data_IF_323552033621
#
_entry.id   IF_323552033621
#
_cell.length_a   1.000
_cell.length_b   1.000
_cell.length_c   1.000
_cell.angle_alpha   90.00
_cell.angle_beta   90.00
_cell.angle_gamma   90.00
#
_symmetry.space_group_name_H-M   'P 1'
#
loop_
_entity.id
_entity.type
_entity.pdbx_description
1 polymer ?
#
# COMPACT_ATOMS: atom_id res chain seq x y z
N UNK A 1 6.82 71.14 -5.37
CA UNK A 1 7.44 70.39 -5.96
C UNK A 1 7.65 69.44 -5.24
N UNK A 2 6.39 68.82 -3.95
CA UNK A 2 6.92 67.17 -3.15
C UNK A 2 6.09 66.22 -4.08
N UNK A 3 5.11 66.77 -4.79
CA UNK A 3 4.41 65.71 -5.63
C UNK A 3 5.12 64.81 -6.63
N UNK A 4 6.31 65.28 -7.29
CA UNK A 4 7.14 64.58 -7.97
C UNK A 4 7.89 63.75 -7.96
N UNK A 5 8.50 63.85 -7.03
CA UNK A 5 9.26 63.12 -6.18
C UNK A 5 9.32 61.76 -5.82
N UNK A 6 7.16 61.88 -5.26
CA UNK A 6 6.64 60.47 -5.08
C UNK A 6 6.48 59.70 -6.04
N UNK A 7 6.00 60.69 -7.23
CA UNK A 7 5.78 59.63 -8.70
C UNK A 7 6.48 59.10 -9.15
N UNK A 8 7.93 59.30 -8.72
CA UNK A 8 9.36 59.05 -9.55
C UNK A 8 9.91 57.63 -8.14
N UNK A 9 9.79 57.93 -6.58
CA UNK A 9 9.91 56.42 -5.83
C UNK A 9 9.12 54.82 -6.31
N UNK A 10 7.60 55.66 -6.80
CA UNK A 10 6.60 54.92 -7.09
C UNK A 10 6.89 53.82 -8.44
N UNK A 11 7.08 54.52 -9.31
CA UNK A 11 7.76 54.15 -11.02
C UNK A 11 8.92 53.60 -10.44
N UNK A 12 10.04 53.82 -9.58
CA UNK A 12 11.04 52.56 -9.31
C UNK A 12 10.59 51.09 -8.54
N UNK A 13 9.77 51.15 -7.83
CA UNK A 13 9.76 50.53 -7.02
C UNK A 13 8.84 49.04 -7.87
N UNK A 14 8.12 49.88 -8.97
CA UNK A 14 7.04 49.27 -10.22
C UNK A 14 8.42 48.47 -11.14
N UNK A 15 9.54 48.58 -11.37
CA UNK A 15 10.35 48.21 -12.33
C UNK A 15 11.12 47.79 -11.37
N UNK A 16 11.24 47.49 -10.24
CA UNK A 16 11.95 46.81 -9.54
C UNK A 16 11.95 45.27 -9.21
N UNK A 17 10.56 44.71 -9.88
CA UNK A 17 9.57 43.51 -9.50
C UNK A 17 10.41 43.05 -10.14
N UNK A 18 10.84 41.66 -9.87
CA UNK A 18 11.33 40.16 -11.22
C UNK A 18 10.16 39.76 -11.63
N UNK A 19 10.38 39.99 -12.99
CA UNK A 19 9.26 39.69 -14.03
C UNK A 19 8.28 38.39 -13.80
N UNK A 20 7.29 38.44 -13.31
CA UNK A 20 6.64 37.36 -12.80
C UNK A 20 6.51 36.31 -14.24
N UNK A 21 6.96 35.34 -13.72
CA UNK A 21 7.65 33.69 -14.25
C UNK A 21 5.92 33.93 -14.96
N UNK A 22 5.63 33.79 -16.21
CA UNK A 22 4.43 33.00 -16.03
C UNK A 22 4.08 31.58 -15.37
N UNK A 23 2.64 32.51 -14.87
CA UNK A 23 2.31 30.33 -14.42
C UNK A 23 2.05 29.74 -15.10
N UNK A 24 2.92 28.73 -15.54
CA UNK A 24 2.94 27.42 -15.98
C UNK A 24 2.57 26.38 -14.49
N UNK A 25 1.18 25.97 -14.65
CA UNK A 25 0.62 25.28 -13.90
C UNK A 25 1.71 23.80 -13.31
N UNK A 26 1.82 23.55 -12.12
CA UNK A 26 2.89 22.76 -11.58
C UNK A 26 2.57 21.20 -12.93
N UNK A 27 3.78 21.16 -13.13
CA UNK A 27 3.87 20.09 -14.41
C UNK A 27 4.23 18.79 -13.89
N UNK A 28 3.84 18.15 -13.60
CA UNK A 28 4.78 16.57 -13.45
C UNK A 28 4.84 15.40 -13.88
N UNK A 29 6.29 15.37 -14.21
CA UNK A 29 6.97 13.85 -14.90
C UNK A 29 6.63 12.64 -14.39
N UNK A 30 5.75 11.68 -14.47
CA UNK A 30 5.47 10.53 -13.83
C UNK A 30 6.12 9.20 -14.49
N UNK A 31 6.69 8.77 -13.94
CA UNK A 31 7.22 7.43 -14.22
C UNK A 31 6.43 6.45 -14.47
N UNK A 32 5.97 5.48 -15.55
CA UNK A 32 5.65 3.85 -15.57
C UNK A 32 6.46 2.92 -15.70
N UNK A 33 6.35 1.58 -15.97
CA UNK A 33 7.08 0.58 -16.29
C UNK A 33 5.64 -0.57 -17.01
N UNK A 34 6.57 -1.00 -18.15
CA UNK A 34 5.73 -1.80 -19.00
C UNK A 34 5.32 -3.43 -18.02
N UNK A 35 5.97 -3.08 -16.87
CA UNK A 35 5.91 -4.24 -15.93
C UNK A 35 4.36 -3.88 -15.15
N UNK A 36 4.12 -2.68 -14.66
CA UNK A 36 2.97 -2.44 -14.15
C UNK A 36 2.18 -1.26 -15.23
N UNK A 37 1.76 -1.55 -15.90
CA UNK A 37 1.12 -0.33 -16.79
C UNK A 37 -0.02 0.74 -15.62
N UNK A 38 0.00 1.74 -15.59
CA UNK A 38 -0.44 2.13 -14.87
C UNK A 38 -1.32 4.21 -15.24
N UNK A 39 -1.21 4.03 -16.60
CA UNK A 39 -1.35 4.86 -18.10
C UNK A 39 -2.77 5.40 -17.39
N UNK A 40 -4.02 4.04 -17.12
CA UNK A 40 -5.04 5.02 -16.83
C UNK A 40 -5.61 6.13 -15.71
N UNK A 41 -3.95 5.90 -14.91
CA UNK A 41 -4.42 6.49 -13.45
C UNK A 41 -4.37 8.48 -13.79
N UNK A 42 -3.34 8.04 -15.26
CA UNK A 42 -2.78 9.94 -14.73
C UNK A 42 -3.51 10.25 -16.65
N UNK A 43 -3.81 9.59 -17.75
CA UNK A 43 -4.58 9.78 -18.52
C UNK A 43 -5.47 11.22 -18.69
N UNK A 44 -6.31 11.20 -18.07
CA UNK A 44 -7.35 12.32 -17.32
C UNK A 44 -6.63 13.75 -16.83
N UNK A 45 -5.20 13.45 -16.33
CA UNK A 45 -4.72 14.57 -15.69
C UNK A 45 -3.95 15.49 -16.54
N UNK A 46 -3.91 16.70 -17.04
CA UNK A 46 -3.18 17.09 -18.20
C UNK A 46 -1.79 17.71 -17.85
N UNK A 47 -2.01 17.86 -16.24
CA UNK A 47 -0.69 18.87 -15.79
C UNK A 47 0.42 17.44 -15.60
N UNK A 48 0.17 16.17 -15.21
CA UNK A 48 0.85 14.81 -15.28
C UNK A 48 1.41 14.72 -16.86
N UNK A 49 2.34 14.21 -17.40
CA UNK A 49 3.52 13.73 -18.09
C UNK A 49 4.15 12.50 -18.00
N UNK A 50 3.35 11.48 -18.50
CA UNK A 50 3.68 10.37 -18.52
C UNK A 50 5.40 9.90 -19.19
N UNK A 51 5.95 9.46 -18.20
CA UNK A 51 7.12 9.01 -19.08
C UNK A 51 7.14 7.18 -19.12
N UNK A 52 7.05 6.30 -20.10
CA UNK A 52 7.58 4.68 -20.10
C UNK A 52 8.72 4.20 -19.94
N UNK A 53 8.80 3.46 -19.28
CA UNK A 53 10.39 3.14 -19.23
C UNK A 53 10.00 0.84 -19.39
N UNK A 54 11.12 0.45 -20.45
CA UNK A 54 11.02 -0.95 -20.09
C UNK A 54 10.70 -1.97 -18.94
N UNK A 55 11.34 -1.69 -18.05
CA UNK A 55 11.19 -2.03 -16.44
C UNK A 55 11.29 -0.84 -15.50
N UNK A 56 11.31 -1.78 -14.21
CA UNK A 56 11.25 -0.71 -13.14
C UNK A 56 12.19 -0.40 -12.71
N UNK A 57 13.48 -0.93 -12.93
CA UNK A 57 14.39 -0.64 -12.64
C UNK A 57 15.27 0.53 -13.42
N UNK A 58 14.57 0.88 -14.76
CA UNK A 58 15.46 1.72 -15.59
C UNK A 58 14.03 3.07 -14.62
N UNK A 59 12.96 2.93 -14.58
CA UNK A 59 12.31 3.74 -13.79
C UNK A 59 12.47 4.46 -12.85
N UNK A 60 12.64 3.66 -11.56
CA UNK A 60 12.79 3.66 -10.20
C UNK A 60 14.88 4.64 -10.00
N UNK A 61 15.65 4.12 -11.13
CA UNK A 61 16.67 5.01 -11.69
C UNK A 61 16.81 6.39 -11.72
N UNK A 62 15.95 6.69 -12.78
CA UNK A 62 15.33 8.03 -13.16
C UNK A 62 14.73 8.77 -12.11
N UNK A 63 14.07 7.93 -11.25
CA UNK A 63 13.35 8.69 -10.07
C UNK A 63 14.37 8.97 -8.73
N UNK A 64 14.96 8.69 -8.46
CA UNK A 64 16.52 8.70 -7.92
C UNK A 64 17.34 10.18 -8.21
N UNK A 65 17.28 10.27 -9.91
CA UNK A 65 18.30 10.97 -10.14
C UNK A 65 17.57 12.36 -10.74
N UNK A 66 16.16 12.64 -10.73
CA UNK A 66 15.86 13.79 -10.46
C UNK A 66 14.69 13.82 -12.12
N UNK A 67 15.25 12.50 -13.01
CA UNK A 67 14.58 12.81 -14.42
C UNK A 67 13.07 12.46 -14.58
N UNK A 68 12.37 12.21 -13.79
CA UNK A 68 11.10 12.24 -13.04
C UNK A 68 10.73 12.81 -11.78
N UNK A 69 9.54 13.00 -11.79
CA UNK A 69 9.77 13.41 -10.51
C UNK A 69 8.77 12.08 -9.59
N UNK A 70 7.92 11.58 -9.92
CA UNK A 70 7.83 10.42 -9.33
C UNK A 70 7.19 9.35 -10.14
N UNK A 71 7.20 8.29 -9.84
CA UNK A 71 6.66 6.61 -10.55
C UNK A 71 5.83 6.02 -9.87
N UNK A 72 5.02 5.40 -10.84
CA UNK A 72 3.66 4.78 -10.12
C UNK A 72 4.00 3.04 -10.53
N UNK A 73 3.85 2.61 -9.27
CA UNK A 73 4.15 0.67 -9.89
C UNK A 73 3.70 0.23 -8.71
N UNK A 74 3.55 -1.39 -8.86
CA UNK A 74 3.10 -1.88 -7.81
C UNK A 74 3.60 -2.24 -6.21
N UNK A 75 2.75 -2.19 -5.45
CA UNK A 75 3.01 -2.35 -3.93
C UNK A 75 4.39 -3.28 -3.73
N UNK A 76 4.64 -4.06 -4.09
CA UNK A 76 5.00 -5.33 -4.04
C UNK A 76 6.75 -4.97 -4.84
N UNK A 77 6.61 -4.19 -5.76
CA UNK A 77 7.81 -3.58 -6.70
C UNK A 77 8.11 -2.60 -5.59
N UNK A 78 7.72 -1.52 -5.27
CA UNK A 78 8.29 -0.42 -4.25
C UNK A 78 8.36 -0.86 -3.37
N UNK A 79 7.86 -1.70 -2.45
CA UNK A 79 8.16 -2.03 -1.14
C UNK A 79 8.97 -3.06 -0.58
N UNK A 80 9.57 -3.76 -1.57
CA UNK A 80 10.88 -4.81 -1.60
C UNK A 80 12.38 -4.04 -1.31
N UNK A 81 12.26 -4.90 0.17
CA UNK A 81 13.36 -4.80 0.77
C UNK A 81 14.78 -4.69 -0.06
N UNK A 82 14.92 -5.26 -1.26
CA UNK A 82 16.10 -5.57 -2.03
C UNK A 82 16.23 -4.34 -2.87
N UNK A 83 15.18 -3.42 -3.48
CA UNK A 83 15.19 -2.58 -4.02
C UNK A 83 15.87 -1.28 -3.20
N UNK A 84 15.36 -1.28 -1.82
CA UNK A 84 16.04 -0.46 -0.83
C UNK A 84 17.42 -0.44 -0.71
N UNK A 85 17.99 -2.06 -1.00
CA UNK A 85 19.46 -2.13 -0.29
C UNK A 85 20.13 -1.26 -2.00
N UNK A 86 19.53 -1.34 -3.12
CA UNK A 86 20.18 -1.14 -4.58
C UNK A 86 19.37 0.42 -4.86
N UNK A 87 18.88 0.77 -4.40
CA UNK A 87 18.36 2.59 -5.13
C UNK A 87 17.65 2.96 -3.31
N UNK A 88 18.67 3.14 -2.83
CA UNK A 88 18.44 4.41 -1.65
C UNK A 88 17.80 5.81 -2.16
N UNK A 89 17.41 6.11 -1.08
CA UNK A 89 16.68 7.58 -0.77
C UNK A 89 15.18 7.15 -1.87
N UNK A 90 14.80 6.20 -1.89
CA UNK A 90 13.52 6.10 -2.43
C UNK A 90 11.90 6.13 -1.54
N UNK A 91 11.13 6.29 -1.66
CA UNK A 91 9.84 6.17 -0.23
C UNK A 91 8.59 6.00 -1.03
N UNK A 92 8.01 5.42 -0.39
CA UNK A 92 6.66 5.32 -0.59
C UNK A 92 5.54 6.64 -0.10
N UNK A 93 5.18 7.45 -1.05
CA UNK A 93 4.30 7.93 -0.55
C UNK A 93 2.67 8.27 -0.34
N UNK A 94 2.20 6.98 -1.19
CA UNK A 94 0.91 6.27 -0.56
C UNK A 94 0.29 5.46 -1.67
N UNK A 95 -1.00 4.47 -1.32
CA UNK A 95 -1.88 3.92 -2.16
C UNK A 95 -2.45 4.71 -2.92
N UNK A 96 -2.62 4.51 -4.59
CA UNK A 96 -3.24 5.49 -5.28
C UNK A 96 -4.12 4.49 -5.75
N UNK A 97 -4.48 3.22 -6.18
CA UNK A 97 -5.50 2.39 -6.17
C UNK A 97 -5.29 1.15 -5.74
N UNK A 98 -5.78 0.68 -4.74
CA UNK A 98 -6.11 -0.66 -4.23
C UNK A 98 -6.42 -1.89 -5.83
N UNK A 99 -5.83 -2.82 -5.71
CA UNK A 99 -6.07 -3.84 -7.11
C UNK A 99 -6.52 -4.90 -6.60
N UNK A 100 -5.34 -5.66 -5.09
CA UNK A 100 -6.36 -6.98 -4.55
C UNK A 100 -5.94 -6.79 -3.27
N UNK A 101 -6.86 -8.01 -3.09
CA UNK A 101 -6.77 -7.81 -1.42
C UNK A 101 -6.45 -9.63 -1.67
N UNK A 102 -5.65 -10.14 -0.73
CA UNK A 102 -4.95 -11.45 -0.27
C UNK A 102 -5.46 -12.13 0.66
N UNK A 103 -6.31 -12.89 0.78
CA UNK A 103 -6.54 -13.86 1.61
C UNK A 103 -6.49 -15.78 1.75
N UNK A 104 -6.38 -15.83 3.52
CA UNK A 104 -6.52 -16.98 3.62
C UNK A 104 -7.16 -17.83 2.92
N UNK A 105 -7.36 -18.91 2.27
CA UNK A 105 -8.13 -20.07 1.25
C UNK A 105 -8.10 -21.20 2.09
N UNK A 106 -9.47 -21.63 2.53
CA UNK A 106 -9.69 -23.33 2.74
C UNK A 106 -11.15 -23.64 1.91
N UNK A 107 -10.65 -25.29 2.39
CA UNK A 107 -11.88 -25.90 1.52
C UNK A 107 -13.33 -25.69 2.29
N UNK A 108 -14.26 -25.78 1.43
CA UNK A 108 -15.67 -25.65 2.21
C UNK A 108 -16.09 -27.01 2.47
N UNK A 109 -16.61 -26.86 3.55
CA UNK A 109 -17.02 -28.43 4.33
C UNK A 109 -17.91 -29.07 3.73
N UNK A 110 -17.74 -30.83 3.59
CA UNK A 110 -18.85 -31.80 2.89
C UNK A 110 -18.93 -32.47 3.95
N UNK A 111 -19.92 -33.46 3.63
CA UNK A 111 -20.42 -34.43 4.14
C UNK A 111 -19.39 -35.62 5.31
N UNK A 112 -18.32 -35.78 4.45
CA UNK A 112 -17.34 -36.52 4.54
C UNK A 112 -15.73 -35.45 4.99
N UNK A 113 -15.62 -34.01 4.85
CA UNK A 113 -14.64 -33.15 4.89
C UNK A 113 -15.49 -32.37 5.90
N UNK A 114 -15.43 -31.97 7.38
CA UNK A 114 -16.16 -30.98 7.85
C UNK A 114 -15.07 -30.46 8.94
N UNK A 115 -15.35 -29.10 9.65
CA UNK A 115 -14.33 -28.53 10.43
C UNK A 115 -13.39 -27.44 9.59
N UNK A 116 -13.50 -27.07 8.32
CA UNK A 116 -12.33 -26.55 7.61
C UNK A 116 -12.77 -25.12 7.44
N UNK A 117 -14.50 -25.32 7.49
CA UNK A 117 -15.05 -23.93 8.12
C UNK A 117 -14.61 -23.22 9.61
N UNK A 118 -14.65 -24.26 10.48
CA UNK A 118 -13.83 -23.89 11.41
C UNK A 118 -12.29 -23.17 11.48
N UNK A 119 -11.93 -23.79 10.66
CA UNK A 119 -10.36 -23.84 10.72
C UNK A 119 -10.18 -22.64 10.37
N UNK A 120 -10.64 -22.20 8.62
CA UNK A 120 -10.46 -21.01 8.43
C UNK A 120 -10.91 -19.53 9.72
N UNK A 121 -12.46 -19.89 10.10
CA UNK A 121 -12.99 -19.31 11.17
C UNK A 121 -11.58 -18.54 12.22
N UNK A 122 -11.09 -19.64 12.92
CA UNK A 122 -9.43 -20.16 13.75
C UNK A 122 -8.43 -18.82 13.28
N UNK A 123 -8.11 -18.97 11.64
CA UNK A 123 -7.33 -18.32 11.41
C UNK A 123 -7.84 -16.64 11.19
N UNK A 124 -9.00 -16.44 10.35
CA UNK A 124 -9.45 -15.30 10.59
C UNK A 124 -9.69 -14.31 11.84
N UNK A 125 -9.87 -15.30 13.15
CA UNK A 125 -9.44 -14.54 14.58
C UNK A 125 -8.19 -14.42 15.06
N UNK A 126 -7.13 -15.26 14.43
CA UNK A 126 -5.91 -15.40 14.43
C UNK A 126 -4.99 -14.27 13.70
N UNK A 127 -5.60 -13.77 12.69
CA UNK A 127 -5.53 -12.08 11.96
C UNK A 127 -5.92 -11.45 12.50
N UNK A 128 -6.67 -11.28 12.81
CA UNK A 128 -7.66 -10.00 13.35
C UNK A 128 -7.09 -9.67 14.77
N UNK A 129 -6.81 -10.77 15.69
CA UNK A 129 -4.90 -10.23 17.03
C UNK A 129 -3.82 -10.00 16.20
N UNK A 130 -3.36 -9.94 15.04
CA UNK A 130 -2.00 -10.37 14.87
C UNK A 130 -2.20 -8.58 14.74
N UNK A 131 -3.14 -8.50 13.78
CA UNK A 131 -2.84 -6.63 12.83
C UNK A 131 -4.10 -5.88 13.53
N UNK A 132 -4.57 -6.59 15.03
CA UNK A 132 -4.64 -5.24 15.96
C UNK A 132 -3.88 -5.10 16.81
N UNK A 133 -2.83 -5.37 16.57
CA UNK A 133 -1.48 -5.03 17.41
C UNK A 133 -0.54 -4.82 16.81
N UNK A 134 1.08 -3.78 17.31
CA UNK A 134 1.97 -3.24 16.63
C UNK A 134 2.97 -5.14 15.57
N UNK A 135 2.30 -6.46 15.86
CA UNK A 135 3.17 -7.06 15.70
C UNK A 135 3.10 -7.59 14.48
N UNK A 136 1.69 -7.89 13.63
CA UNK A 136 1.36 -7.50 12.31
C UNK A 136 2.45 -6.46 11.53
N UNK A 137 2.23 -5.49 11.65
CA UNK A 137 3.03 -4.52 11.21
C UNK A 137 4.60 -4.59 11.67
N UNK A 138 4.99 -5.32 12.62
CA UNK A 138 6.67 -5.34 12.54
C UNK A 138 6.87 -7.12 11.43
N UNK A 139 5.95 -7.98 11.44
CA UNK A 139 6.12 -8.50 10.45
C UNK A 139 6.53 -8.38 9.12
N UNK A 140 5.40 -7.42 8.96
CA UNK A 140 5.40 -6.64 7.28
C UNK A 140 6.62 -6.15 7.01
N UNK A 141 7.23 -4.97 8.67
CA UNK A 141 8.15 -4.41 8.19
C UNK A 141 9.44 -5.24 7.79
N UNK A 142 9.68 -6.49 8.35
CA UNK A 142 10.66 -7.43 8.19
C UNK A 142 11.18 -8.09 6.23
N UNK A 143 9.70 -7.53 5.61
CA UNK A 143 9.39 -8.14 3.83
C UNK A 143 9.26 -6.93 3.20
N UNK A 144 8.77 -5.84 3.73
CA UNK A 144 8.25 -5.11 3.22
C UNK A 144 8.82 -3.31 3.44
N UNK A 145 8.63 -2.07 2.60
CA UNK A 145 9.04 -1.31 3.03
C UNK A 145 7.63 -0.32 2.78
N UNK A 146 7.52 0.99 4.38
CA UNK A 146 6.55 1.41 4.43
C UNK A 146 5.52 0.57 4.95
N UNK A 147 3.89 1.47 5.36
CA UNK A 147 3.17 0.83 6.23
C UNK A 147 2.39 0.02 5.46
N UNK A 148 1.19 -0.74 5.80
CA UNK A 148 0.40 -1.95 5.64
C UNK A 148 -0.78 -0.96 5.53
N UNK A 149 -0.98 -1.33 4.31
CA UNK A 149 -2.68 -0.96 3.89
C UNK A 149 -3.70 -1.52 5.04
N UNK A 150 -3.74 -2.26 5.62
CA UNK A 150 -4.64 -2.93 6.39
C UNK A 150 -4.45 -2.23 7.29
N UNK A 151 -6.15 -1.83 7.97
CA UNK A 151 -6.81 -1.27 9.23
C UNK A 151 -7.18 -2.33 9.96
N UNK A 152 -7.24 -1.62 11.14
CA UNK A 152 -7.98 -2.40 12.12
C UNK A 152 -9.78 -2.53 12.00
N UNK A 153 -10.03 -1.84 11.15
CA UNK A 153 -11.75 -1.83 10.87
C UNK A 153 -11.64 -3.20 9.61
N UNK A 154 -10.89 -3.43 9.13
CA UNK A 154 -10.71 -4.76 8.51
C UNK A 154 -11.50 -5.99 8.69
N UNK A 155 -10.87 -6.00 10.49
CA UNK A 155 -10.72 -7.38 11.34
C UNK A 155 -12.20 -7.63 12.66
N UNK A 156 -12.57 -6.14 12.69
CA UNK A 156 -13.63 -6.03 13.75
C UNK A 156 -14.43 -7.31 13.97
N UNK A 157 -14.97 -7.33 12.53
CA UNK A 157 -15.46 -8.71 12.63
C UNK A 157 -15.36 -10.54 13.07
N UNK A 158 -13.98 -10.66 13.09
CA UNK A 158 -13.35 -11.88 13.42
C UNK A 158 -12.53 -11.20 14.43
N UNK A 159 -12.05 -10.48 15.15
CA UNK A 159 -10.94 -10.03 16.03
C UNK A 159 -11.88 -11.07 17.46
N UNK A 160 -11.24 -12.10 17.83
CA UNK A 160 -11.79 -12.72 19.31
C UNK A 160 -12.96 -13.93 18.55
N UNK A 161 -13.63 -14.02 17.86
CA UNK A 161 -14.29 -14.62 17.15
C UNK A 161 -13.89 -16.19 17.11
N UNK A 162 -13.54 -16.83 17.93
CA UNK A 162 -12.54 -18.27 18.23
C UNK A 162 -14.00 -19.34 18.15
N UNK A 163 -14.03 -20.03 17.13
CA UNK A 163 -14.32 -21.33 16.77
C UNK A 163 -14.30 -22.40 17.56
N UNK A 164 -15.51 -22.83 18.78
CA UNK A 164 -15.18 -24.13 18.85
C UNK A 164 -15.23 -24.85 18.05
N UNK A 165 -14.61 -26.03 18.32
CA UNK A 165 -13.52 -27.20 17.66
C UNK A 165 -14.95 -28.34 17.56
N UNK A 166 -15.19 -28.86 16.41
CA UNK A 166 -16.80 -30.16 16.06
C UNK A 166 -15.62 -31.21 16.35
N UNK A 167 -16.06 -32.19 17.05
CA UNK A 167 -15.07 -33.46 17.22
C UNK A 167 -15.12 -34.49 15.75
N UNK A 168 -13.33 -34.56 15.62
CA UNK A 168 -13.39 -35.61 14.22
C UNK A 168 -13.41 -34.34 12.81
N UNK A 169 -13.88 -33.29 12.92
CA UNK A 169 -13.45 -32.11 12.32
C UNK A 169 -11.98 -31.36 12.05
N UNK A 170 -11.35 -31.09 11.22
CA UNK A 170 -10.25 -30.67 10.43
C UNK A 170 -9.78 -29.78 12.10
N UNK A 171 -10.21 -28.92 12.38
CA UNK A 171 -9.28 -28.53 12.89
C UNK A 171 -9.46 -28.86 14.60
N UNK A 172 -10.33 -29.87 14.76
CA UNK A 172 -10.58 -30.80 15.99
C UNK A 172 -8.79 -31.65 15.96
N UNK A 173 -9.29 -32.02 14.75
CA UNK A 173 -7.77 -33.24 14.69
C UNK A 173 -6.56 -32.64 14.66
N UNK A 174 -6.47 -31.21 14.24
CA UNK A 174 -5.27 -30.70 14.49
C UNK A 174 -5.11 -29.87 15.55
N UNK A 175 -5.92 -30.11 16.85
CA UNK A 175 -5.63 -29.72 17.98
C UNK A 175 -5.72 -30.63 19.06
N UNK A 176 -6.26 -31.92 18.62
CA UNK A 176 -5.70 -33.13 19.51
C UNK A 176 -4.17 -33.67 18.97
N UNK A 177 -3.68 -33.09 17.53
CA UNK A 177 -2.25 -33.35 17.37
C UNK A 177 -2.60 -34.58 16.40
N UNK A 178 -3.58 -35.00 16.26
CA UNK A 178 -4.16 -36.07 15.24
C UNK A 178 -3.52 -36.14 13.82
N UNK A 179 -3.29 -34.55 13.63
CA UNK A 179 -2.73 -33.95 11.94
C UNK A 179 -2.04 -32.61 12.60
N UNK A 180 -1.21 -33.00 11.38
CA UNK A 180 -0.34 -31.85 11.25
C UNK A 180 -0.99 -30.58 10.49
N UNK A 181 -0.84 -29.56 10.88
CA UNK A 181 -1.47 -28.11 10.26
C UNK A 181 -0.44 -27.85 8.80
N UNK A 182 -0.79 -27.82 7.77
CA UNK A 182 -0.28 -27.80 6.45
C UNK A 182 -0.35 -26.42 5.79
N UNK A 183 0.15 -25.65 5.58
CA UNK A 183 -0.06 -24.11 4.54
C UNK A 183 0.39 -24.33 3.10
N UNK A 184 -0.25 -24.51 2.18
CA UNK A 184 -0.03 -24.69 0.57
C UNK A 184 0.37 -22.99 0.25
N UNK A 185 1.33 -23.48 -0.03
CA UNK A 185 2.03 -21.97 -0.91
C UNK A 185 2.70 -22.14 -2.25
N UNK A 186 3.39 -21.19 -2.62
CA UNK A 186 4.22 -21.12 -3.83
C UNK A 186 5.23 -20.41 -3.91
N UNK A 187 6.36 -20.48 -4.58
CA UNK A 187 7.75 -19.99 -5.02
C UNK A 187 6.89 -18.39 -5.64
N UNK A 188 6.96 -17.49 -5.08
CA UNK A 188 6.04 -15.87 -6.07
C UNK A 188 7.70 -15.31 -6.60
N UNK A 189 9.22 -15.48 -6.06
CA UNK A 189 9.95 -14.69 -6.30
C UNK A 189 10.04 -13.46 -6.22
N UNK A 190 8.86 -13.34 -4.86
CA UNK A 190 9.20 -11.85 -4.17
C UNK A 190 8.79 -11.65 -2.96
N UNK A 191 8.74 -11.00 -2.13
CA UNK A 191 9.17 -10.82 -0.52
C UNK A 191 7.74 -11.45 -0.19
N UNK A 192 6.65 -11.44 -0.81
CA UNK A 192 5.38 -12.16 -0.55
C UNK A 192 5.77 -14.12 0.05
N UNK A 193 6.15 -14.44 -0.76
CA UNK A 193 6.93 -16.34 -0.71
C UNK A 193 7.87 -16.41 -1.61
N UNK A 194 9.28 -16.86 -1.01
CA UNK A 194 10.35 -17.30 -1.70
C UNK A 194 11.06 -18.57 -1.32
N UNK A 195 11.77 -18.90 -1.98
CA UNK A 195 12.61 -20.08 -1.43
C UNK A 195 13.98 -19.82 -0.69
N UNK A 196 14.29 -20.15 0.17
CA UNK A 196 16.07 -19.81 1.08
C UNK A 196 16.87 -21.02 0.21
N UNK A 197 18.09 -20.44 0.57
CA UNK A 197 19.73 -21.02 -0.14
C UNK A 197 19.21 -22.56 0.43
N UNK A 198 18.13 -23.31 1.36
CA UNK A 198 18.11 -25.11 1.42
C UNK A 198 16.52 -24.93 0.49
N UNK A 199 16.16 -24.36 -0.22
CA UNK A 199 14.84 -24.63 -0.75
C UNK A 199 13.88 -24.82 0.22
N UNK A 200 14.03 -24.05 1.23
CA UNK A 200 12.72 -24.04 2.18
C UNK A 200 12.05 -22.85 1.95
N UNK A 201 10.52 -23.03 2.74
CA UNK A 201 9.66 -21.67 1.95
C UNK A 201 9.64 -20.48 2.83
N UNK A 202 10.13 -19.31 2.49
CA UNK A 202 10.14 -17.98 3.58
C UNK A 202 9.76 -17.38 2.49
N UNK A 203 9.00 -15.92 3.19
CA UNK A 203 8.54 -14.85 2.82
C UNK A 203 7.94 -14.68 4.21
N UNK A 204 6.83 -13.20 4.01
CA UNK A 204 5.76 -12.45 4.18
C UNK A 204 4.44 -13.50 5.29
N UNK A 205 3.98 -14.24 3.79
CA UNK A 205 3.03 -15.09 3.85
C UNK A 205 3.45 -17.19 4.74
N UNK A 206 4.72 -16.96 5.27
CA UNK A 206 5.31 -17.71 5.82
C UNK A 206 5.40 -17.43 6.95
N UNK A 207 6.06 -15.94 7.48
CA UNK A 207 5.60 -15.48 8.99
C UNK A 207 4.58 -15.49 9.01
N UNK A 208 3.62 -14.84 8.44
CA UNK A 208 2.04 -14.78 8.85
C UNK A 208 1.81 -15.94 9.66
N UNK A 209 2.13 -17.13 8.68
CA UNK A 209 1.33 -18.43 8.77
C UNK A 209 1.79 -18.93 10.15
N UNK A 210 3.25 -18.53 10.04
CA UNK A 210 4.04 -19.08 11.96
C UNK A 210 3.09 -18.31 12.70
N UNK A 211 2.79 -16.80 12.46
CA UNK A 211 1.99 -16.20 13.60
C UNK A 211 0.90 -16.71 14.07
N UNK A 212 -0.32 -16.98 13.09
CA UNK A 212 -1.07 -17.31 12.43
C UNK A 212 -1.93 -18.91 13.98
N UNK A 213 -0.30 -19.66 13.37
CA UNK A 213 -0.51 -20.86 14.00
C UNK A 213 0.22 -20.42 15.87
N UNK A 214 0.83 -19.76 16.75
CA UNK A 214 1.02 -18.97 17.47
C UNK A 214 -0.09 -18.13 18.40
N UNK A 215 -1.05 -18.12 17.46
CA UNK A 215 -2.08 -17.31 18.02
C UNK A 215 -3.02 -18.44 18.14
N UNK A 216 -3.53 -19.43 17.76
CA UNK A 216 -4.15 -20.55 17.67
C UNK A 216 -3.54 -21.68 18.61
N UNK A 217 -2.32 -21.87 19.38
CA UNK A 217 -1.62 -22.21 19.89
C UNK A 217 -1.91 -21.68 21.30
N UNK A 218 -1.93 -20.27 21.37
CA UNK A 218 -2.11 -19.56 22.73
C UNK A 218 -3.67 -19.19 22.89
N UNK A 219 -4.33 -19.62 21.70
CA UNK A 219 -6.03 -19.45 22.42
C UNK A 219 -6.52 -20.91 22.56
N UNK A 220 -6.03 -21.79 22.03
CA UNK A 220 -6.32 -23.09 22.21
C UNK A 220 -5.60 -24.18 23.50
N UNK A 221 -4.66 -23.65 23.89
CA UNK A 221 -3.59 -23.92 25.01
C UNK A 221 -3.26 -25.32 24.29
N UNK A 222 -2.88 -25.10 23.64
CA UNK A 222 -2.10 -26.80 22.15
C UNK A 222 -0.46 -26.22 22.07
N UNK A 223 0.07 -27.52 21.32
CA UNK A 223 0.98 -26.99 20.32
C UNK A 223 0.63 -27.74 18.89
N UNK A 224 0.58 -26.94 17.96
CA UNK A 224 0.21 -27.35 16.49
C UNK A 224 1.52 -27.66 15.86
N UNK A 225 1.72 -28.73 15.57
CA UNK A 225 2.40 -29.21 14.56
C UNK A 225 2.57 -28.25 12.74
N UNK A 226 3.42 -27.42 12.99
CA UNK A 226 3.28 -26.83 11.01
C UNK A 226 4.18 -26.90 10.48
N UNK A 227 3.65 -26.62 9.00
CA UNK A 227 4.61 -26.79 8.04
C UNK A 227 4.12 -25.80 6.74
N UNK A 228 4.47 -25.11 6.59
CA UNK A 228 4.65 -24.30 5.03
C UNK A 228 5.12 -25.48 3.77
N UNK A 229 3.97 -25.88 2.97
CA UNK A 229 4.32 -26.31 1.39
C UNK A 229 4.50 -25.61 0.58
N UNK A 230 5.99 -25.67 -0.31
CA UNK A 230 6.00 -25.25 -1.49
C UNK A 230 5.22 -26.48 -2.37
N UNK A 231 3.68 -25.74 -3.47
CA UNK A 231 3.11 -26.52 -3.99
C UNK A 231 3.50 -26.78 -5.57
N UNK A 232 4.44 -25.41 -6.10
CA UNK A 232 5.18 -25.44 -7.05
C UNK A 232 4.50 -24.26 -7.99
N UNK A 233 3.03 -24.51 -7.51
CA UNK A 233 2.37 -23.12 -8.71
C UNK A 233 1.18 -22.77 -7.85
N UNK A 234 0.30 -21.95 -8.38
CA UNK A 234 -1.00 -21.36 -7.66
C UNK A 234 -1.71 -22.82 -8.23
N UNK A 235 -1.89 -23.34 -9.23
CA UNK A 235 -2.54 -24.32 -9.65
C UNK A 235 -2.38 -25.48 -8.78
N UNK A 236 -1.00 -25.90 -8.63
CA UNK A 236 -1.02 -26.81 -7.73
C UNK A 236 -1.36 -26.90 -5.96
N UNK A 237 -1.06 -25.15 -6.03
CA UNK A 237 -1.85 -25.36 -4.49
C UNK A 237 -2.88 -25.48 -4.18
N UNK A 238 -4.17 -25.35 -5.19
CA UNK A 238 -5.41 -25.09 -4.94
C UNK A 238 -5.51 -26.44 -5.49
N UNK A 239 -5.08 -27.42 -6.01
CA UNK A 239 -5.49 -28.80 -6.44
C UNK A 239 -4.68 -29.81 -4.93
N UNK A 240 -3.80 -29.45 -4.29
CA UNK A 240 -3.47 -29.67 -3.10
C UNK A 240 -4.18 -29.18 -2.10
N UNK A 241 -4.93 -28.31 -2.01
CA UNK A 241 -5.95 -27.84 -1.33
C UNK A 241 -7.23 -28.87 -1.28
N UNK A 242 -7.52 -29.05 -2.54
CA UNK A 242 -8.70 -30.52 -2.74
C UNK A 242 -8.26 -31.38 -2.13
N UNK A 243 -6.99 -31.71 -2.01
CA UNK A 243 -6.65 -33.14 -1.16
C UNK A 243 -6.35 -32.91 0.29
N UNK A 244 -7.77 -33.47 0.95
CA UNK A 244 -7.89 -33.53 2.43
C UNK A 244 -6.28 -33.89 2.59
N UNK A 245 -5.16 -34.75 2.41
CA UNK A 245 -4.24 -35.13 2.93
C UNK A 245 -2.72 -34.26 2.82
N UNK A 246 -3.01 -33.47 1.53
CA UNK A 246 -1.87 -32.76 1.17
C UNK A 246 -1.62 -31.44 2.34
N UNK A 247 -2.99 -30.69 2.10
CA UNK A 247 -2.82 -29.33 3.21
C UNK A 247 -4.03 -28.62 3.82
N UNK A 248 -4.24 -27.64 4.41
CA UNK A 248 -5.74 -27.53 5.70
C UNK A 248 -5.85 -25.91 4.69
N UNK A 249 -4.77 -25.38 4.17
CA UNK A 249 -5.28 -24.15 4.10
C UNK A 249 -4.21 -23.37 3.20
N UNK A 250 -4.56 -22.20 2.55
CA UNK A 250 -3.72 -21.84 0.93
C UNK A 250 -3.49 -20.84 1.41
N UNK A 251 -1.81 -20.19 1.89
CA UNK A 251 -1.54 -19.22 1.81
C UNK A 251 -0.30 -18.18 0.58
N UNK A 252 -1.26 -18.15 0.06
CA UNK A 252 -0.59 -17.80 -1.76
C UNK A 252 -1.15 -16.72 -2.81
N UNK A 253 -0.86 -15.28 -1.90
CA UNK A 253 -1.50 -14.78 -2.77
C UNK A 253 -2.83 -14.26 -3.80
N UNK A 254 -3.79 -15.56 -3.04
CA UNK A 254 -4.93 -15.65 -3.91
C UNK A 254 -6.01 -14.86 -3.06
N UNK A 255 -6.85 -14.37 -4.05
CA UNK A 255 -8.08 -12.87 -3.61
C UNK A 255 -9.21 -14.34 -3.32
N UNK A 256 -10.11 -13.21 -2.48
CA UNK A 256 -11.36 -13.87 -2.26
C UNK A 256 -12.31 -14.78 -3.61
N UNK A 257 -12.28 -13.70 -4.82
CA UNK A 257 -13.46 -13.81 -6.00
C UNK A 257 -12.46 -14.98 -6.68
N UNK A 258 -11.23 -15.24 -6.61
CA UNK A 258 -10.29 -16.14 -6.92
C UNK A 258 -10.76 -17.72 -6.04
N UNK A 259 -10.81 -17.66 -4.81
CA UNK A 259 -11.17 -18.76 -3.74
C UNK A 259 -12.51 -18.99 -4.21
N UNK A 260 -13.40 -18.11 -4.52
CA UNK A 260 -14.79 -18.76 -4.65
C UNK A 260 -15.02 -19.11 -6.23
N UNK A 261 -14.36 -18.49 -7.13
CA UNK A 261 -14.31 -18.89 -8.06
C UNK A 261 -14.26 -20.52 -8.41
N UNK A 262 -12.81 -21.37 -7.75
CA UNK A 262 -12.45 -22.39 -7.63
C UNK A 262 -13.22 -23.27 -6.39
N UNK A 263 -14.22 -22.91 -5.72
CA UNK A 263 -15.17 -23.39 -5.07
C UNK A 263 -14.55 -23.94 -3.65
N UNK A 264 -13.86 -22.72 -3.34
CA UNK A 264 -13.61 -22.37 -2.04
C UNK A 264 -13.52 -21.31 -1.44
N UNK A 265 -13.14 -20.80 0.20
CA UNK A 265 -13.95 -20.11 0.74
C UNK A 265 -12.46 -19.19 0.93
N UNK A 266 -12.25 -17.87 0.89
CA UNK A 266 -11.37 -17.14 1.45
C UNK A 266 -12.31 -16.90 3.08
N UNK A 267 -10.67 -16.17 3.49
CA UNK A 267 -11.07 -15.75 4.78
C UNK A 267 -10.84 -14.04 4.72
N UNK A 268 -10.60 -13.51 5.80
CA UNK A 268 -10.29 -12.02 5.80
C UNK A 268 -8.88 -11.58 5.13
N UNK A 269 -8.81 -10.02 5.13
CA UNK A 269 -7.06 -10.04 3.69
C UNK A 269 -6.24 -10.07 5.21
N UNK A 270 -4.94 -10.63 4.39
CA UNK A 270 -3.69 -10.35 5.44
C UNK A 270 -2.20 -10.03 3.95
N UNK A 271 -2.92 -9.21 3.21
CA UNK A 271 -2.19 -8.17 2.51
C UNK A 271 -3.44 -7.22 1.63
N UNK A 272 -2.81 -5.95 1.22
CA UNK A 272 -3.45 -5.09 0.09
C UNK A 272 -1.92 -4.61 -1.02
N UNK A 273 -2.47 -5.38 -2.16
CA UNK A 273 -2.03 -5.09 -3.36
C UNK A 273 -2.39 -4.24 -4.16
N UNK A 274 -1.95 -3.39 -4.93
CA UNK A 274 -2.20 -1.81 -5.56
C UNK A 274 -1.08 -1.26 -5.99
N UNK A 275 -1.60 -0.20 -6.67
CA UNK A 275 -0.53 0.75 -7.20
C UNK A 275 -0.06 2.24 -6.40
N UNK A 276 0.96 1.94 -5.99
CA UNK A 276 1.54 3.00 -5.43
C UNK A 276 2.55 4.34 -6.22
N UNK A 277 2.02 5.63 -5.48
CA UNK A 277 3.30 6.90 -5.47
C UNK A 277 4.75 6.59 -5.18
N UNK A 278 5.80 6.31 -5.64
CA UNK A 278 6.76 6.14 -5.15
C UNK A 278 6.97 7.82 -5.44
N UNK A 279 8.59 8.29 -4.69
CA UNK A 279 8.94 9.44 -4.21
C UNK A 279 10.83 9.23 -4.16
N UNK A 280 11.59 10.50 -4.74
CA UNK A 280 12.63 10.67 -4.53
C UNK A 280 13.03 11.66 -3.66
N UNK A 281 14.27 12.27 -2.92
CA UNK A 281 14.80 13.45 -2.80
C UNK A 281 14.86 14.72 -3.38
N UNK A 282 14.33 14.67 -4.44
CA UNK A 282 14.63 15.39 -5.70
C UNK A 282 13.19 15.89 -6.72
N UNK A 283 12.03 14.69 -5.57
CA UNK A 283 10.55 14.96 -5.93
C UNK A 283 10.50 16.01 -5.51
N UNK A 284 9.32 16.86 -6.34
CA UNK A 284 8.59 17.88 -5.68
C UNK A 284 8.08 17.42 -4.08
N UNK A 285 7.42 18.57 -3.48
CA UNK A 285 7.04 17.96 -2.10
C UNK A 285 4.97 18.01 -2.67
N UNK A 286 5.09 16.61 -2.15
CA UNK A 286 3.17 16.06 -1.61
C UNK A 286 3.41 15.96 -0.18
N UNK A 287 1.62 16.49 -0.17
CA UNK A 287 1.51 15.83 1.24
C UNK A 287 0.81 14.69 1.99
N UNK A 288 0.63 13.82 0.66
CA UNK A 288 -0.39 12.73 0.05
C UNK A 288 0.08 11.97 -1.31
N UNK A 289 -0.10 11.07 -1.90
CA UNK A 289 0.09 10.52 -3.14
C UNK A 289 -1.27 11.52 -4.22
N UNK A 290 -2.45 11.15 -3.48
CA UNK A 290 -3.66 12.08 -4.04
C UNK A 290 -3.93 13.17 -4.40
N UNK A 291 -2.32 14.12 -3.92
CA UNK A 291 -1.94 15.71 -4.34
C UNK A 291 -1.41 15.80 -6.09
N UNK A 292 -0.94 14.40 -6.07
CA UNK A 292 -0.18 14.18 -7.51
C UNK A 292 -1.49 14.51 -8.30
N UNK A 293 -3.08 14.03 -7.99
CA UNK A 293 -3.87 13.82 -9.08
C UNK A 293 -4.75 15.57 -9.00
N UNK A 294 -4.56 16.54 -7.91
CA UNK A 294 -5.02 17.70 -7.83
C UNK A 294 -4.94 18.09 -8.63
N UNK A 295 -6.12 18.86 -9.33
CA UNK A 295 -5.89 20.10 -10.30
C UNK A 295 -5.04 21.04 -9.88
N UNK A 296 -4.26 22.41 -10.47
CA UNK A 296 -3.75 23.19 -10.00
C UNK A 296 -4.78 24.22 -9.40
N UNK A 297 -6.48 24.08 -9.97
CA UNK A 297 -7.33 25.58 -9.41
C UNK A 297 -8.10 24.64 -8.03
N UNK A 298 -7.47 23.64 -7.22
CA UNK A 298 -8.08 23.24 -6.44
C UNK A 298 -7.08 23.01 -5.20
N UNK A 299 -5.76 23.60 -5.50
CA UNK A 299 -4.55 23.19 -4.13
C UNK A 299 -4.41 24.68 -3.94
N UNK A 300 -5.08 25.65 -4.79
CA UNK A 300 -4.66 27.00 -4.20
C UNK A 300 -5.45 27.27 -2.73
N UNK A 301 -5.29 26.47 -1.88
CA UNK A 301 -5.88 27.34 -0.83
C UNK A 301 -5.60 28.38 -0.87
N UNK A 302 -6.01 29.49 -0.71
CA UNK A 302 -6.17 30.69 -1.11
C UNK A 302 -5.55 31.64 0.10
N UNK A 303 -3.95 31.67 0.14
CA UNK A 303 -3.21 32.17 1.13
C UNK A 303 -3.80 33.98 0.80
N UNK A 304 -4.38 34.13 1.69
CA UNK A 304 -4.69 35.83 1.21
C UNK A 304 -3.45 36.86 1.33
N UNK A 305 -3.76 37.07 -0.05
CA UNK A 305 -2.60 37.63 -0.18
C UNK A 305 -2.18 39.04 0.43
N UNK A 306 -1.27 38.96 1.50
CA UNK A 306 -1.31 40.08 2.52
C UNK A 306 -1.05 41.35 1.93
N UNK A 307 -0.70 41.49 0.33
CA UNK A 307 -0.42 42.52 -0.34
C UNK A 307 -1.99 43.51 -0.56
N UNK A 308 -3.06 42.45 -0.62
CA UNK A 308 -4.11 43.11 -0.92
C UNK A 308 -4.52 43.64 0.18
N UNK A 309 -4.20 43.13 1.56
CA UNK A 309 -4.28 44.27 3.06
C UNK A 309 -3.08 45.86 2.88
N UNK A 310 -2.13 45.56 2.28
CA UNK A 310 -1.25 46.78 2.07
C UNK A 310 -1.90 47.83 1.25
N UNK A 311 -2.15 47.12 -0.06
CA UNK A 311 -3.05 47.92 -0.63
C UNK A 311 -4.63 48.72 -0.24
N UNK A 312 -5.13 47.90 0.67
CA UNK A 312 -6.32 48.96 0.98
C UNK A 312 -5.93 49.61 1.96
N UNK A 313 -4.60 49.42 2.59
CA UNK A 313 -3.96 50.32 3.95
C UNK A 313 -3.71 51.34 3.18
N UNK A 314 -2.78 51.36 1.92
CA UNK A 314 -1.89 52.49 1.33
C UNK A 314 -3.38 53.24 0.50
N UNK A 315 -4.38 52.89 0.27
CA UNK A 315 -5.40 53.55 -0.45
C UNK A 315 -6.33 53.68 0.49
N UNK A 316 -6.59 53.62 1.40
CA UNK A 316 -7.01 54.55 3.11
C UNK A 316 -6.30 55.47 3.27
N UNK A 317 -4.90 55.46 3.41
CA UNK A 317 -4.02 56.80 3.39
C UNK A 317 -3.78 57.40 2.37
N UNK A 318 -3.60 57.30 1.37
CA UNK A 318 -4.15 58.31 0.14
C UNK A 318 -5.18 58.81 0.11
N UNK A 319 -6.93 58.38 0.71
CA UNK A 319 -7.69 58.95 0.53
C UNK A 319 -7.63 59.84 1.75
N UNK A 320 -7.13 59.66 3.38
CA UNK A 320 -6.95 60.05 4.04
C UNK A 320 -6.40 61.89 3.98
N UNK A 321 -4.83 61.04 3.52
CA UNK A 321 -4.47 62.66 3.11
C UNK A 321 -4.54 63.69 1.80
N UNK A 322 -6.01 63.29 1.17
CA UNK A 322 -6.51 63.92 0.00
C UNK A 322 -7.35 64.85 1.21
N UNK A 323 -8.07 63.82 1.95
CA UNK A 323 -8.97 64.74 2.32
C UNK A 323 -8.86 65.79 3.64
N UNK A 324 -7.51 65.61 3.88
CA UNK A 324 -6.77 66.32 4.80
C UNK A 324 -6.02 67.52 4.52
N UNK A 325 -6.12 68.24 3.02
CA UNK A 325 -5.42 68.58 2.14
C UNK A 325 -6.42 69.81 1.63
N UNK A 326 -7.34 69.43 1.76
CA UNK A 326 -8.56 70.16 1.80
C UNK A 326 -9.13 71.09 3.05
#
# INVERSE_FOLDING_TARGET
>A
MRGALVALWLSALVLSAPAAVAEGGLQYNVGTSQETPASHLIDSYEHIIETGYEDHQFAMRALMVGEIDFMLTSHLIAADSANRANMPGLSILGMVEETESYVPVARSDTQDDWGNLELLKAINAALGGIFSSSTGQQAYLTWFLGETELKDSDFVSVIGDWPTPTEGGTLYRILEGEKELVACMYNQDSPMSNLDDNAEMQGYEVEISKMVVSRMESHYEVQIPFRPLDSGGEFEAIENLRRADTCDFVMASITNSKAVSKGMRGGVPYHIEGIVLMASAESPHLDTAQGLFLSNDEGVQSDFDQRWIAIALLSVLIVYLLVRRN
#
